data_IF_338743782425
#
_entry.id   IF_338743782425
#
_cell.length_a   1.000
_cell.length_b   1.000
_cell.length_c   1.000
_cell.angle_alpha   90.00
_cell.angle_beta   90.00
_cell.angle_gamma   90.00
#
_symmetry.space_group_name_H-M   'P 1'
#
loop_
_entity.id
_entity.type
_entity.pdbx_description
1 polymer ?
#
# COMPACT_ATOMS: atom_id res chain seq x y z
N UNK A 1 11.22 -6.48 38.94
CA UNK A 1 11.55 -5.23 38.08
C UNK A 1 12.12 -5.96 36.83
N UNK A 2 12.44 -7.24 36.36
CA UNK A 2 12.53 -7.85 35.18
C UNK A 2 11.64 -8.14 34.16
N UNK A 3 10.46 -7.96 34.61
CA UNK A 3 9.44 -8.56 33.68
C UNK A 3 8.90 -7.55 32.36
N UNK A 4 9.37 -5.99 32.67
CA UNK A 4 8.34 -5.18 32.23
C UNK A 4 9.41 -4.70 31.32
N UNK A 5 10.96 -5.06 31.02
CA UNK A 5 11.73 -4.75 29.98
C UNK A 5 11.48 -5.65 29.02
N UNK A 6 10.82 -7.04 28.97
CA UNK A 6 11.03 -8.38 28.12
C UNK A 6 9.75 -8.44 27.65
N UNK A 7 8.50 -7.19 28.05
CA UNK A 7 7.22 -7.94 28.13
C UNK A 7 6.54 -6.50 26.35
N UNK A 8 7.64 -5.31 26.78
CA UNK A 8 6.81 -4.31 25.53
C UNK A 8 7.08 -4.53 24.21
N UNK A 9 7.90 -5.72 23.66
CA UNK A 9 7.31 -5.83 22.31
C UNK A 9 6.42 -7.11 21.63
N UNK A 10 5.67 -7.59 22.59
CA UNK A 10 4.97 -8.46 22.09
C UNK A 10 3.29 -7.77 22.11
N UNK A 11 3.38 -7.09 23.06
CA UNK A 11 2.04 -5.92 23.56
C UNK A 11 2.14 -4.87 21.93
N UNK A 12 3.19 -3.90 21.51
CA UNK A 12 3.36 -3.31 20.76
C UNK A 12 2.92 -3.80 19.68
N UNK A 13 3.12 -4.70 18.93
CA UNK A 13 3.06 -5.78 17.30
C UNK A 13 1.43 -6.03 17.95
N UNK A 14 0.94 -6.65 18.95
CA UNK A 14 -0.42 -6.90 19.37
C UNK A 14 -1.18 -5.32 18.71
N UNK A 15 -0.75 -4.46 19.57
CA UNK A 15 -1.65 -3.10 19.59
C UNK A 15 -1.79 -2.43 17.93
N UNK A 16 -0.49 -2.35 17.30
CA UNK A 16 -0.83 -2.38 15.87
C UNK A 16 -1.65 -3.47 14.68
N UNK A 17 -1.11 -4.62 15.04
CA UNK A 17 -2.21 -5.79 14.31
C UNK A 17 -3.89 -5.02 15.15
N UNK A 18 -4.09 -5.08 16.41
CA UNK A 18 -5.29 -4.48 17.10
C UNK A 18 -5.70 -3.17 16.23
N UNK A 19 -5.38 -2.02 16.23
CA UNK A 19 -5.40 -1.01 15.92
C UNK A 19 -6.06 -0.85 14.18
N UNK A 20 -4.77 -2.07 12.84
CA UNK A 20 -4.84 -2.51 11.79
C UNK A 20 -6.28 -2.81 11.84
N UNK A 21 -6.42 -4.15 12.35
CA UNK A 21 -7.31 -5.10 12.18
C UNK A 21 -8.64 -4.44 12.83
N UNK A 22 -9.01 -4.05 13.58
CA UNK A 22 -10.07 -3.27 13.83
C UNK A 22 -10.61 -2.01 13.50
N UNK A 23 -9.56 -1.69 11.96
CA UNK A 23 -10.12 -0.45 11.59
C UNK A 23 -10.77 -1.15 10.06
N UNK A 24 -10.38 -2.41 9.91
CA UNK A 24 -10.86 -3.34 9.18
C UNK A 24 -11.63 -4.31 9.53
N UNK A 25 -12.05 -4.60 10.50
CA UNK A 25 -13.11 -5.38 10.82
C UNK A 25 -14.30 -4.64 11.32
N UNK A 26 -14.40 -2.99 11.25
CA UNK A 26 -15.27 -2.10 11.77
C UNK A 26 -16.17 -2.05 10.13
N UNK A 27 -15.60 -1.84 9.06
CA UNK A 27 -15.82 -1.89 7.20
C UNK A 27 -16.98 -3.11 7.55
N UNK A 28 -16.53 -4.46 7.66
CA UNK A 28 -17.11 -5.48 7.41
C UNK A 28 -18.40 -5.79 8.96
N UNK A 29 -18.31 -5.15 10.20
CA UNK A 29 -19.21 -5.15 11.19
C UNK A 29 -20.36 -4.27 11.77
N UNK A 30 -20.89 -3.26 10.92
CA UNK A 30 -21.89 -2.58 11.26
C UNK A 30 -22.94 -3.99 12.04
N UNK A 31 -23.04 -4.39 13.33
CA UNK A 31 -23.89 -5.15 14.24
C UNK A 31 -23.00 -5.08 15.76
N UNK A 32 -23.52 -4.31 16.73
CA UNK A 32 -22.30 -4.15 17.77
C UNK A 32 -23.09 -5.33 18.96
N UNK A 33 -22.12 -6.04 19.76
CA UNK A 33 -22.16 -6.42 21.11
C UNK A 33 -20.64 -6.15 21.37
N UNK A 34 -20.84 -6.25 22.80
CA UNK A 34 -19.66 -5.66 23.81
C UNK A 34 -19.15 -6.53 24.44
N UNK A 35 -17.60 -6.82 25.04
CA UNK A 35 -17.22 -5.88 25.86
C UNK A 35 -15.54 -6.90 26.54
N UNK A 36 -15.00 -5.16 27.01
CA UNK A 36 -14.34 -5.24 28.22
C UNK A 36 -12.58 -5.55 28.11
N UNK A 37 -11.98 -4.87 28.48
CA UNK A 37 -11.03 -4.98 29.02
C UNK A 37 -9.77 -3.36 29.17
N UNK A 38 -9.18 -2.96 30.11
CA UNK A 38 -8.38 -2.12 30.52
C UNK A 38 -8.21 -0.61 30.25
N UNK A 39 -8.82 -0.34 31.29
CA UNK A 39 -8.21 1.52 31.32
C UNK A 39 -7.13 2.29 30.96
N UNK A 40 -6.87 2.44 29.85
CA UNK A 40 -6.25 4.13 30.22
C UNK A 40 -6.90 5.21 28.48
N UNK A 41 -6.90 4.70 27.93
CA UNK A 41 -7.34 5.39 26.51
C UNK A 41 -9.16 5.65 26.04
N UNK A 42 -9.79 5.52 27.18
CA UNK A 42 -11.51 5.40 26.88
C UNK A 42 -11.84 7.07 27.49
N UNK A 43 -11.07 7.57 27.84
CA UNK A 43 -11.34 9.03 28.62
C UNK A 43 -12.13 10.09 27.50
N UNK A 44 -11.64 10.30 26.33
CA UNK A 44 -11.75 11.47 25.28
C UNK A 44 -12.67 11.14 24.47
N UNK A 45 -13.59 9.91 24.28
CA UNK A 45 -14.74 9.53 23.22
C UNK A 45 -15.84 9.96 23.97
N UNK A 46 -16.27 10.81 24.38
CA UNK A 46 -17.70 11.19 25.33
C UNK A 46 -18.41 12.08 24.76
N UNK A 47 -17.69 13.15 23.89
CA UNK A 47 -19.02 14.32 23.61
C UNK A 47 -18.25 14.46 22.38
N UNK A 48 -19.77 14.67 21.11
CA UNK A 48 -19.40 14.93 19.95
C UNK A 48 -19.01 13.43 19.32
N UNK A 49 -20.14 12.84 17.96
CA UNK A 49 -19.90 12.10 17.62
C UNK A 49 -18.90 12.58 16.48
N UNK A 50 -17.47 10.75 16.35
CA UNK A 50 -17.00 10.85 15.66
C UNK A 50 -15.60 9.96 16.02
N UNK A 51 -15.57 8.52 15.87
CA UNK A 51 -14.39 7.85 16.47
C UNK A 51 -13.26 8.44 15.65
N UNK A 52 -12.38 9.17 16.45
CA UNK A 52 -11.10 10.02 15.50
C UNK A 52 -10.48 9.54 14.45
N UNK A 53 -10.13 8.25 14.68
CA UNK A 53 -8.96 7.51 13.94
C UNK A 53 -9.09 6.64 12.62
N UNK A 54 -10.53 6.25 12.39
CA UNK A 54 -10.70 5.63 11.35
C UNK A 54 -10.81 6.93 9.72
N UNK A 55 -11.54 8.27 10.15
CA UNK A 55 -11.20 9.00 9.04
C UNK A 55 -9.74 9.31 8.64
N UNK A 56 -9.09 9.62 9.33
CA UNK A 56 -7.69 9.64 8.99
C UNK A 56 -7.23 8.54 8.55
N UNK A 57 -7.09 7.44 8.16
CA UNK A 57 -6.60 6.81 7.36
C UNK A 57 -6.99 6.78 6.01
N UNK A 58 -8.10 6.61 5.91
CA UNK A 58 -8.71 7.49 4.21
C UNK A 58 -8.39 8.47 3.81
N UNK A 59 -8.66 9.98 4.98
CA UNK A 59 -8.73 10.89 4.22
C UNK A 59 -7.16 11.29 4.03
N UNK A 60 -6.29 10.51 4.75
CA UNK A 60 -4.54 11.24 4.84
C UNK A 60 -4.07 10.83 3.04
N UNK A 61 -4.64 9.72 2.20
CA UNK A 61 -4.56 9.33 1.11
C UNK A 61 -5.41 10.03 -0.11
N UNK A 62 -6.23 10.33 0.32
CA UNK A 62 -7.13 10.90 -0.96
C UNK A 62 -7.11 11.98 -1.01
N UNK A 63 -6.90 13.23 0.37
CA UNK A 63 -6.21 14.31 0.68
C UNK A 63 -4.92 14.74 -0.53
N UNK A 64 -3.97 13.48 -0.33
CA UNK A 64 -2.51 13.32 -0.78
C UNK A 64 -2.96 13.39 -2.09
N UNK A 65 -3.95 12.21 -2.85
CA UNK A 65 -3.87 11.74 -4.09
C UNK A 65 -4.68 13.15 -4.87
N UNK A 66 -5.42 13.86 -4.34
CA UNK A 66 -6.36 15.01 -4.80
C UNK A 66 -5.22 16.33 -4.94
N UNK A 67 -4.41 16.49 -4.34
CA UNK A 67 -3.58 17.62 -4.40
C UNK A 67 -2.59 16.85 -5.66
N UNK A 68 -1.90 16.03 -5.66
CA UNK A 68 -1.68 15.29 -6.54
C UNK A 68 -1.70 15.14 -7.76
N UNK A 69 -2.73 14.79 -8.22
CA UNK A 69 -3.49 15.09 -9.09
C UNK A 69 -4.04 16.46 -9.81
N UNK A 70 -4.19 17.27 -8.98
CA UNK A 70 -4.74 18.69 -9.72
C UNK A 70 -2.91 19.81 -9.82
N UNK A 71 -1.82 19.33 -9.18
CA UNK A 71 -0.48 19.60 -9.93
C UNK A 71 -0.10 18.96 -10.99
N UNK A 72 -0.33 17.33 -11.12
CA UNK A 72 -0.08 16.69 -11.99
C UNK A 72 -0.77 17.21 -13.71
N UNK A 73 -2.41 17.39 -13.22
CA UNK A 73 -3.02 18.05 -14.68
C UNK A 73 -3.67 16.32 -14.86
N UNK A 74 -3.82 15.65 -14.25
CA UNK A 74 -4.31 14.14 -14.79
C UNK A 74 -5.53 13.91 -15.09
N UNK A 75 -6.14 13.06 -16.04
CA UNK A 75 -7.34 13.09 -17.00
C UNK A 75 -8.74 13.46 -15.96
N UNK A 76 -9.28 14.32 -16.10
CA UNK A 76 -10.34 15.23 -15.41
C UNK A 76 -11.52 14.56 -15.77
N UNK A 77 -11.93 12.74 -15.32
CA UNK A 77 -12.43 11.80 -15.58
C UNK A 77 -12.92 11.58 -13.97
N UNK A 78 -14.34 11.27 -13.54
CA UNK A 78 -14.86 11.05 -12.12
C UNK A 78 -13.94 9.82 -11.97
N UNK A 79 -14.45 8.86 -12.87
CA UNK A 79 -13.91 7.30 -12.81
C UNK A 79 -12.30 7.14 -13.28
N UNK A 80 -11.32 7.61 -13.46
CA UNK A 80 -10.12 7.87 -13.35
C UNK A 80 -9.72 8.28 -11.92
N UNK A 81 -10.30 9.21 -11.70
CA UNK A 81 -9.95 10.18 -10.26
C UNK A 81 -10.56 8.64 -8.83
N UNK A 82 -11.77 7.98 -8.99
CA UNK A 82 -12.37 7.26 -8.38
C UNK A 82 -10.81 5.81 -8.11
N UNK A 83 -11.04 5.74 -9.23
CA UNK A 83 -9.81 4.22 -9.27
C UNK A 83 -8.54 4.76 -8.64
N UNK A 84 -8.09 5.85 -9.30
CA UNK A 84 -6.75 6.44 -8.47
C UNK A 84 -6.74 6.36 -7.31
N UNK A 85 -7.74 6.80 -6.66
CA UNK A 85 -7.75 6.74 -4.87
C UNK A 85 -7.99 5.97 -4.98
N UNK A 86 -8.69 4.94 -4.96
CA UNK A 86 -8.95 3.33 -4.64
C UNK A 86 -7.50 2.45 -4.37
N UNK A 87 -6.73 2.61 -5.85
CA UNK A 87 -5.53 1.90 -5.72
C UNK A 87 -4.44 2.59 -4.36
N UNK A 88 -4.37 4.30 -4.32
CA UNK A 88 -4.04 4.52 -3.34
C UNK A 88 -4.37 3.82 -1.85
N UNK A 89 -5.30 4.27 -1.68
CA UNK A 89 -5.76 3.01 -0.39
C UNK A 89 -5.53 2.14 -0.51
N UNK A 90 -5.50 1.36 -1.39
CA UNK A 90 -4.72 -0.42 -1.47
C UNK A 90 -3.34 -0.76 -0.81
N UNK A 91 -2.66 0.01 -1.92
CA UNK A 91 -1.58 0.27 -1.77
C UNK A 91 -0.92 0.65 -0.26
N UNK A 92 -1.46 1.69 0.40
CA UNK A 92 -1.06 2.02 1.63
C UNK A 92 -1.39 0.98 2.40
N UNK A 93 -3.28 0.42 2.49
CA UNK A 93 -3.01 -1.12 3.13
C UNK A 93 -2.26 -1.97 2.97
N UNK A 94 -1.47 -2.35 1.88
CA UNK A 94 -0.36 -3.11 1.65
C UNK A 94 0.44 -2.89 2.72
N UNK A 95 1.08 -1.69 2.39
CA UNK A 95 2.35 -1.49 3.43
C UNK A 95 2.01 -1.00 4.65
N UNK A 96 1.17 -0.87 5.06
CA UNK A 96 0.83 -1.09 6.60
C UNK A 96 0.81 -2.34 6.86
N UNK A 97 -0.36 -3.29 6.34
CA UNK A 97 0.39 -4.71 6.53
C UNK A 97 1.41 -5.31 6.66
N UNK A 98 2.84 -5.27 5.58
CA UNK A 98 3.89 -5.33 5.78
C UNK A 98 4.54 -4.86 6.81
N UNK A 99 4.46 -3.50 7.15
CA UNK A 99 5.16 -2.71 8.30
C UNK A 99 4.55 -3.83 9.47
N UNK A 100 3.31 -3.89 9.88
CA UNK A 100 2.95 -4.92 10.72
C UNK A 100 3.36 -6.34 11.09
N UNK A 101 3.83 -7.15 9.83
CA UNK A 101 4.31 -7.74 9.54
C UNK A 101 6.36 -8.29 10.10
N UNK A 102 6.75 -7.13 9.76
CA UNK A 102 8.10 -6.90 10.08
C UNK A 102 7.98 -6.47 11.40
N UNK A 103 6.68 -5.58 12.04
CA UNK A 103 6.98 -5.02 13.36
C UNK A 103 6.76 -6.74 14.35
N UNK A 104 5.90 -7.58 13.97
CA UNK A 104 5.38 -8.64 14.83
C UNK A 104 6.85 -9.40 14.51
N UNK A 105 7.99 -10.05 13.35
CA UNK A 105 8.46 -10.98 13.07
C UNK A 105 10.02 -10.52 14.13
N UNK A 106 10.07 -9.04 14.25
CA UNK A 106 11.26 -8.74 15.00
C UNK A 106 11.22 -8.04 16.21
N UNK A 107 11.72 -8.71 16.94
CA UNK A 107 11.75 -8.27 18.87
C UNK A 107 12.06 -6.97 19.14
N UNK A 108 12.10 -6.39 18.33
CA UNK A 108 12.71 -4.69 18.93
C UNK A 108 12.40 -3.44 17.40
N UNK A 109 11.39 -2.55 17.39
CA UNK A 109 10.83 -1.35 16.41
C UNK A 109 11.89 -0.80 15.65
N UNK A 110 12.91 -0.62 16.58
CA UNK A 110 13.93 0.08 15.59
C UNK A 110 14.97 -1.14 14.47
N UNK A 111 15.07 -2.19 14.93
CA UNK A 111 15.55 -2.89 14.07
C UNK A 111 14.92 -3.37 12.98
N UNK A 112 13.21 -4.07 13.60
CA UNK A 112 12.30 -4.09 12.34
C UNK A 112 12.06 -3.06 10.83
N UNK A 113 12.86 -1.52 11.81
CA UNK A 113 12.30 -0.02 10.43
C UNK A 113 13.66 -0.39 9.62
N UNK A 114 14.69 -0.96 10.23
CA UNK A 114 16.15 -0.96 9.57
C UNK A 114 16.07 -1.71 8.29
N UNK A 115 15.53 -2.92 8.97
CA UNK A 115 15.52 -3.80 7.54
C UNK A 115 14.16 -3.80 6.49
N UNK A 116 13.32 -3.35 6.98
CA UNK A 116 11.89 -2.80 6.36
C UNK A 116 12.57 -1.92 5.29
N UNK A 117 13.05 -0.34 5.85
CA UNK A 117 13.50 0.78 5.46
C UNK A 117 14.20 0.22 3.27
N UNK A 118 15.19 -0.39 3.74
CA UNK A 118 15.62 -0.69 2.54
C UNK A 118 15.12 -2.06 1.96
N UNK A 119 14.58 -2.24 2.34
CA UNK A 119 13.70 -3.84 1.70
C UNK A 119 12.36 -2.68 0.84
N UNK A 120 12.11 -1.77 1.20
CA UNK A 120 10.76 -0.79 0.69
C UNK A 120 11.53 0.03 -0.64
N UNK A 121 12.71 0.44 -0.29
CA UNK A 121 13.69 0.84 -1.63
C UNK A 121 13.62 -0.08 -2.90
N UNK A 122 13.97 -1.32 -2.05
CA UNK A 122 14.11 -2.65 -3.40
C UNK A 122 13.09 -2.64 -4.06
N UNK A 123 11.65 -2.37 -3.21
CA UNK A 123 10.77 -2.47 -4.15
C UNK A 123 9.86 -1.59 -5.12
N UNK A 124 10.38 -0.35 -4.70
CA UNK A 124 10.55 1.14 -4.98
C UNK A 124 11.39 0.79 -6.80
N UNK A 125 12.80 0.06 -6.46
CA UNK A 125 13.83 -0.15 -7.50
C UNK A 125 13.00 -0.54 -8.54
N UNK A 126 11.88 -1.83 -8.22
CA UNK A 126 11.33 -2.63 -9.55
C UNK A 126 9.90 -2.38 -9.66
N UNK A 127 9.48 -1.35 -9.24
CA UNK A 127 8.72 -0.64 -9.64
C UNK A 127 8.25 -0.50 -10.83
N UNK A 128 9.07 -0.67 -11.81
CA UNK A 128 9.15 -0.39 -13.40
C UNK A 128 9.32 1.10 -13.88
N UNK A 129 9.34 1.96 -12.92
CA UNK A 129 9.63 3.20 -13.26
C UNK A 129 11.27 3.02 -13.62
N UNK A 130 12.03 2.95 -12.53
CA UNK A 130 13.37 3.17 -12.76
C UNK A 130 13.86 2.28 -14.12
N UNK A 131 13.47 0.79 -13.76
CA UNK A 131 14.31 -0.01 -15.05
C UNK A 131 13.11 -0.92 -15.58
N UNK A 132 13.61 -1.12 -16.63
CA UNK A 132 12.66 -1.73 -17.36
C UNK A 132 12.11 -3.08 -16.73
N UNK A 133 11.23 -3.68 -16.77
CA UNK A 133 11.08 -4.91 -16.27
C UNK A 133 11.38 -6.22 -17.40
N UNK A 134 11.74 -5.77 -18.65
CA UNK A 134 12.50 -6.76 -19.10
C UNK A 134 13.68 -7.00 -19.27
N UNK A 135 14.63 -6.03 -18.77
CA UNK A 135 15.93 -6.25 -18.47
C UNK A 135 16.42 -6.74 -17.25
N UNK A 136 15.64 -7.02 -16.60
CA UNK A 136 15.63 -7.94 -14.93
C UNK A 136 16.10 -9.33 -15.18
N UNK A 137 17.35 -9.77 -14.61
CA UNK A 137 17.23 -11.11 -14.85
C UNK A 137 16.37 -12.27 -14.12
N UNK A 138 16.03 -13.14 -15.03
CA UNK A 138 14.96 -14.37 -14.30
C UNK A 138 15.17 -14.83 -13.37
N UNK A 139 16.12 -14.83 -12.66
CA UNK A 139 16.70 -15.31 -11.35
C UNK A 139 16.09 -14.10 -10.16
N UNK A 140 15.90 -12.40 -10.20
CA UNK A 140 15.47 -12.06 -9.22
C UNK A 140 13.88 -11.89 -9.72
N UNK A 141 13.77 -12.23 -11.09
CA UNK A 141 12.28 -11.88 -11.59
C UNK A 141 10.79 -12.12 -10.25
N UNK A 142 11.25 -13.17 -9.24
CA UNK A 142 10.37 -13.46 -8.25
C UNK A 142 10.16 -12.43 -7.22
N UNK A 143 10.87 -11.00 -7.04
CA UNK A 143 10.66 -10.41 -6.26
C UNK A 143 9.68 -9.12 -6.81
N UNK A 144 9.65 -9.08 -8.42
CA UNK A 144 8.71 -8.38 -8.90
C UNK A 144 7.00 -8.69 -8.54
N UNK A 145 6.47 -10.29 -7.57
CA UNK A 145 5.72 -10.62 -8.06
C UNK A 145 5.34 -10.35 -6.34
N UNK A 146 6.03 -9.70 -5.57
CA UNK A 146 6.38 -9.16 -4.36
C UNK A 146 6.14 -7.48 -4.05
N UNK A 147 6.36 -7.55 -5.13
CA UNK A 147 6.21 -5.33 -5.10
C UNK A 147 4.95 -5.01 -5.81
N UNK A 148 4.27 -4.74 -4.22
CA UNK A 148 3.22 -3.62 -4.86
C UNK A 148 3.15 -2.49 -5.30
N UNK A 149 4.18 -2.11 -5.45
CA UNK A 149 4.90 -0.64 -6.19
C UNK A 149 4.69 -1.40 -7.52
N UNK A 150 5.30 -2.35 -7.78
CA UNK A 150 4.97 -2.76 -9.37
C UNK A 150 3.21 -2.84 -10.00
N UNK A 151 2.60 -3.42 -9.17
CA UNK A 151 1.07 -3.82 -9.39
C UNK A 151 0.50 -2.45 -9.63
N UNK A 152 0.81 -1.30 -8.61
CA UNK A 152 0.02 -0.02 -8.14
C UNK A 152 0.53 0.83 -9.61
N UNK A 153 2.19 0.70 -9.71
CA UNK A 153 2.07 1.71 -11.14
C UNK A 153 2.04 1.22 -12.34
N UNK A 154 1.58 -0.26 -12.43
CA UNK A 154 1.07 -0.59 -13.87
C UNK A 154 -0.25 -0.33 -13.51
N UNK A 155 -1.04 -0.26 -13.03
CA UNK A 155 -2.44 0.00 -12.69
C UNK A 155 -2.81 1.29 -12.86
N UNK A 156 -1.48 2.17 -12.06
CA UNK A 156 -1.83 3.61 -12.20
C UNK A 156 -1.73 4.26 -13.60
N UNK A 157 -0.52 3.63 -14.22
CA UNK A 157 0.13 4.02 -15.41
C UNK A 157 -1.30 3.67 -17.05
N UNK A 158 -2.11 2.60 -16.74
CA UNK A 158 -2.98 2.03 -17.35
C UNK A 158 -3.91 2.81 -17.49
N UNK A 159 -4.60 2.91 -16.14
CA UNK A 159 -5.88 4.02 -15.81
C UNK A 159 -5.92 5.41 -16.82
N UNK A 160 -4.56 5.95 -16.26
CA UNK A 160 -3.79 7.37 -16.93
C UNK A 160 -4.13 7.39 -18.60
N UNK A 161 -3.40 5.88 -18.69
CA UNK A 161 -2.80 6.16 -20.78
C UNK A 161 -4.25 5.81 -21.20
N UNK A 162 -4.45 4.85 -20.81
CA UNK A 162 -6.20 3.50 -21.37
C UNK A 162 -6.74 4.84 -22.44
N UNK A 163 -6.98 4.75 -23.61
CA UNK A 163 -7.61 5.62 -24.35
C UNK A 163 -7.76 7.17 -24.41
N UNK A 164 -6.11 7.90 -24.28
CA UNK A 164 -5.69 8.97 -24.71
C UNK A 164 -5.01 8.65 -26.18
N UNK A 165 -5.70 9.17 -26.97
CA UNK A 165 -5.44 9.35 -28.55
C UNK A 165 -4.40 10.27 -28.99
N UNK A 166 -4.33 11.20 -28.31
CA UNK A 166 -3.13 12.55 -28.64
C UNK A 166 -2.12 13.72 -27.82
N UNK A 167 -1.45 12.91 -27.88
CA UNK A 167 -0.22 14.06 -27.34
C UNK A 167 0.59 14.64 -28.12
N UNK A 168 0.10 15.91 -27.27
CA UNK A 168 0.86 17.33 -27.86
C UNK A 168 1.91 17.02 -28.70
N UNK A 169 2.84 16.68 -29.14
CA UNK A 169 4.03 16.81 -29.48
C UNK A 169 4.50 18.08 -30.35
N UNK A 170 5.35 18.95 -29.19
CA UNK A 170 5.78 19.70 -29.52
C UNK A 170 7.33 19.17 -30.88
N UNK A 171 6.89 19.68 -31.83
CA UNK A 171 8.33 19.51 -32.95
C UNK A 171 9.43 19.96 -32.79
N UNK A 172 10.58 19.69 -31.53
CA UNK A 172 11.75 20.12 -31.26
C UNK A 172 12.20 18.95 -31.67
N UNK A 173 13.72 19.79 -31.89
CA UNK A 173 14.74 19.43 -33.46
C UNK A 173 15.67 18.08 -31.85
N UNK A 174 14.72 17.76 -30.99
CA UNK A 174 15.89 16.66 -30.03
C UNK A 174 15.47 14.94 -30.75
N UNK A 175 16.61 14.64 -30.71
CA UNK A 175 16.78 12.82 -31.13
C UNK A 175 16.18 11.91 -30.25
N UNK A 176 15.19 12.43 -29.64
CA UNK A 176 14.42 11.42 -28.22
C UNK A 176 13.11 11.66 -29.32
N UNK A 177 12.54 10.21 -29.78
CA UNK A 177 10.96 9.99 -30.58
C UNK A 177 10.16 10.36 -29.82
N UNK A 178 9.07 11.23 -30.10
CA UNK A 178 7.96 11.61 -29.38
C UNK A 178 6.95 10.68 -29.34
N UNK A 179 6.89 10.44 -28.07
CA UNK A 179 5.64 9.48 -28.17
C UNK A 179 4.06 10.41 -28.35
N UNK A 180 3.61 9.91 -28.80
CA UNK A 180 2.10 10.52 -29.74
C UNK A 180 0.96 10.14 -29.50
N UNK A 181 0.77 8.77 -28.56
CA UNK A 181 -0.44 8.02 -28.42
C UNK A 181 -0.18 7.31 -26.23
N UNK A 182 -1.43 7.62 -26.02
CA UNK A 182 -0.66 6.76 -24.72
C UNK A 182 -0.44 4.98 -24.98
N UNK A 183 -0.71 4.82 -25.82
CA UNK A 183 -0.47 3.00 -26.25
C UNK A 183 0.91 3.06 -26.43
N UNK A 184 1.66 4.44 -26.74
CA UNK A 184 3.13 4.73 -27.35
C UNK A 184 3.56 4.29 -25.97
N UNK A 185 2.88 5.01 -25.06
CA UNK A 185 3.75 5.36 -23.40
C UNK A 185 2.89 3.68 -23.21
N UNK A 186 2.44 3.32 -22.62
CA UNK A 186 2.11 1.84 -21.84
C UNK A 186 3.12 0.52 -22.80
N UNK A 187 3.65 0.50 -23.87
CA UNK A 187 4.70 -0.10 -24.92
C UNK A 187 5.97 -0.01 -24.65
N UNK A 188 6.08 1.21 -24.28
CA UNK A 188 7.61 1.66 -23.42
C UNK A 188 8.02 1.08 -21.98
N UNK A 189 6.60 1.10 -21.38
CA UNK A 189 7.11 0.68 -20.19
C UNK A 189 6.79 -0.91 -20.16
N UNK A 190 6.23 -1.76 -21.07
CA UNK A 190 6.01 -3.22 -21.25
C UNK A 190 4.50 -3.48 -20.20
N UNK A 191 3.85 -2.31 -20.24
CA UNK A 191 1.90 -2.56 -19.73
C UNK A 191 1.26 -2.84 -20.44
N UNK A 192 0.46 -3.87 -20.29
CA UNK A 192 -0.84 -3.97 -21.31
C UNK A 192 -2.11 -3.67 -20.22
N UNK A 193 -2.89 -2.99 -21.36
CA UNK A 193 -4.34 -2.92 -20.59
C UNK A 193 -5.27 -3.76 -19.78
N UNK A 194 -5.25 -4.54 -20.50
CA UNK A 194 -5.75 -5.77 -19.91
C UNK A 194 -5.54 -6.58 -18.26
N UNK A 195 -4.27 -5.94 -17.52
CA UNK A 195 -3.67 -6.38 -17.07
C UNK A 195 -4.03 -5.59 -15.44
N UNK A 196 -4.85 -4.66 -16.03
CA UNK A 196 -5.60 -3.64 -14.32
C UNK A 196 -5.93 -4.53 -14.13
N UNK A 197 -7.14 -5.22 -13.25
CA UNK A 197 -7.52 -6.08 -12.90
C UNK A 197 -6.76 -7.39 -12.44
N UNK A 198 -6.34 -8.04 -12.92
CA UNK A 198 -5.00 -8.99 -12.27
C UNK A 198 -4.27 -8.42 -11.64
N UNK A 199 -3.63 -7.06 -11.52
CA UNK A 199 -2.66 -6.00 -10.56
C UNK A 199 -3.45 -5.92 -9.66
N UNK A 200 -4.85 -5.17 -9.75
CA UNK A 200 -5.75 -5.43 -8.38
C UNK A 200 -5.84 -6.11 -7.82
N UNK A 201 -6.08 -7.51 -8.18
CA UNK A 201 -6.62 -8.88 -7.42
C UNK A 201 -5.37 -9.11 -6.96
N UNK A 202 -3.89 -9.11 -7.65
CA UNK A 202 -3.03 -9.27 -6.86
C UNK A 202 -2.25 -8.48 -5.57
N UNK A 203 -2.67 -6.98 -5.64
CA UNK A 203 -2.43 -6.34 -4.55
C UNK A 203 -3.57 -6.60 -3.40
N UNK A 204 -4.60 -7.19 -3.71
CA UNK A 204 -5.48 -7.93 -2.43
C UNK A 204 -4.94 -9.02 -1.96
N UNK A 205 -4.70 -10.16 -2.94
CA UNK A 205 -3.73 -11.07 -2.46
C UNK A 205 -2.53 -11.02 -1.39
N UNK A 206 -1.62 -10.02 -2.22
CA UNK A 206 -0.60 -9.48 -1.30
C UNK A 206 -1.00 -8.75 0.36
N UNK A 207 -1.73 -8.21 0.15
CA UNK A 207 -2.63 -7.78 1.45
C UNK A 207 -2.89 -8.88 2.35
N UNK A 208 -3.51 -9.55 2.08
CA UNK A 208 -3.99 -10.67 2.88
C UNK A 208 -2.72 -11.62 2.70
N UNK A 209 -2.00 -12.17 2.06
CA UNK A 209 -0.75 -12.81 3.15
C UNK A 209 0.21 -12.00 3.61
N UNK A 210 0.45 -11.04 3.48
CA UNK A 210 0.70 -10.19 4.74
C UNK A 210 0.43 -10.32 6.01
N UNK A 211 -1.43 -9.92 6.21
CA UNK A 211 -1.60 -10.47 7.43
C UNK A 211 -1.85 -11.63 7.85
N UNK A 212 -2.00 -12.52 6.93
CA UNK A 212 -1.70 -13.76 7.30
C UNK A 212 -0.23 -14.24 8.08
N UNK A 213 0.86 -13.51 7.16
CA UNK A 213 1.35 -13.92 7.87
C UNK A 213 2.31 -13.30 8.66
N UNK A 214 1.57 -11.64 9.39
CA UNK A 214 1.85 -11.39 10.50
C UNK A 214 1.49 -12.03 11.59
N UNK A 215 -0.25 -12.84 11.57
CA UNK A 215 -1.00 -13.47 12.34
C UNK A 215 0.17 -15.04 12.88
N UNK A 216 0.93 -15.28 11.57
CA UNK A 216 1.83 -16.62 12.22
C UNK A 216 2.94 -16.13 12.86
N UNK A 217 3.79 -14.71 12.41
CA UNK A 217 4.65 -14.26 13.14
C UNK A 217 4.48 -14.34 14.75
N UNK A 218 3.12 -13.38 14.77
CA UNK A 218 2.83 -13.25 16.75
C UNK A 218 2.04 -15.02 16.75
N UNK A 219 1.56 -16.03 16.09
CA UNK A 219 1.67 -17.33 16.50
C UNK A 219 2.42 -17.76 17.31
N UNK A 220 3.48 -17.97 16.35
CA UNK A 220 5.09 -18.71 16.75
C UNK A 220 5.54 -18.11 18.04
N UNK A 221 5.55 -16.62 18.14
CA UNK A 221 6.01 -15.66 19.03
C UNK A 221 5.36 -16.77 20.39
N UNK A 222 3.92 -16.39 20.67
CA UNK A 222 2.78 -16.49 21.68
C UNK A 222 3.64 -18.31 22.11
N UNK A 223 3.54 -19.32 21.25
CA UNK A 223 3.97 -20.33 21.17
C UNK A 223 5.57 -20.71 22.09
N UNK A 224 6.32 -19.87 21.84
CA UNK A 224 7.24 -19.20 22.08
C UNK A 224 7.51 -19.31 23.59
N UNK A 225 6.74 -18.74 24.21
CA UNK A 225 6.64 -18.25 25.54
C UNK A 225 6.26 -19.35 26.38
#
# INVERSE_FOLDING_TARGET
>A
MAWRLLCGSSEGCADVLHGVTTMEMLEVLEHPHAKGGSSDQAGWCGLAGSCPTLPGLLVEPTLFTLVVYWLAGLRLTAHAFGLTVLLSILVLNVAIACGAFFSCAFGSMPVAIAYLVPFDYALMMTSGIFVRLSSIPKFISWIRHLSWLMYSNEAMTILQWDGIDDIPCANTTEVRPCLSTGEEVLDRYDFESYRFWPDVFALLGLYAAFHLLALLALRFRTRRK
#
